data_IF_979371714153
#
_entry.id   IF_979371714153
#
_cell.length_a   1.000
_cell.length_b   1.000
_cell.length_c   1.000
_cell.angle_alpha   90.00
_cell.angle_beta   90.00
_cell.angle_gamma   90.00
#
_symmetry.space_group_name_H-M   'P 1'
#
loop_
_entity.id
_entity.type
_entity.pdbx_description
1 polymer ?
#
# COMPACT_ATOMS: atom_id res chain seq x y z
N UNK A 1 -3.62 -19.99 -10.71
CA UNK A 1 -1.98 -20.96 -10.80
C UNK A 1 -2.26 -21.58 -9.61
N UNK A 2 -1.57 -22.86 -9.82
CA UNK A 2 -1.15 -23.58 -8.16
C UNK A 2 -0.38 -22.80 -7.75
N UNK A 3 -0.26 -22.45 -6.58
CA UNK A 3 0.78 -22.04 -4.81
C UNK A 3 2.09 -22.94 -4.80
N UNK A 4 2.94 -22.58 -4.52
CA UNK A 4 4.39 -23.47 -4.69
C UNK A 4 4.00 -23.56 -3.23
N UNK A 5 3.79 -22.84 -1.91
CA UNK A 5 3.35 -22.83 -0.74
C UNK A 5 2.30 -22.24 -0.05
N UNK A 6 2.10 -22.56 1.11
CA UNK A 6 0.81 -21.76 1.61
C UNK A 6 1.97 -20.77 1.93
N UNK A 7 0.51 -19.27 2.46
CA UNK A 7 1.31 -18.25 2.32
C UNK A 7 2.27 -18.64 3.52
N UNK A 8 3.62 -17.75 3.59
CA UNK A 8 4.58 -18.11 4.31
C UNK A 8 3.92 -17.14 5.50
N UNK A 9 2.96 -15.92 5.82
CA UNK A 9 3.00 -15.23 7.39
C UNK A 9 2.04 -16.42 8.14
N UNK A 10 1.06 -17.96 7.17
CA UNK A 10 0.69 -18.96 8.00
C UNK A 10 1.85 -19.92 8.06
N UNK A 11 2.76 -20.12 7.78
CA UNK A 11 3.73 -21.14 7.10
C UNK A 11 4.94 -20.82 8.90
N UNK A 12 5.35 -19.90 8.89
CA UNK A 12 5.88 -19.47 9.95
C UNK A 12 5.71 -19.19 11.02
N UNK A 13 5.71 -19.73 11.95
CA UNK A 13 5.09 -19.85 13.67
C UNK A 13 5.11 -18.31 13.73
N UNK A 14 4.07 -17.81 14.68
CA UNK A 14 3.89 -16.73 14.82
C UNK A 14 4.49 -15.09 14.09
N UNK A 15 4.44 -15.45 12.63
CA UNK A 15 4.68 -14.76 11.74
C UNK A 15 3.80 -13.75 11.25
N UNK A 16 2.38 -14.31 11.55
CA UNK A 16 0.94 -13.19 11.03
C UNK A 16 0.49 -12.38 11.87
N UNK A 17 0.66 -12.72 13.13
CA UNK A 17 -0.44 -12.02 14.19
C UNK A 17 1.17 -10.40 14.35
N UNK A 18 2.09 -10.45 14.64
CA UNK A 18 3.01 -9.01 14.29
C UNK A 18 2.48 -8.26 12.88
N UNK A 19 2.33 -8.80 12.01
CA UNK A 19 2.23 -7.95 10.83
C UNK A 19 0.17 -7.53 10.66
N UNK A 20 -0.38 -8.57 11.44
CA UNK A 20 -1.54 -7.47 11.68
C UNK A 20 -1.44 -6.55 12.79
N UNK A 21 -0.61 -6.94 13.63
CA UNK A 21 -0.55 -5.59 14.64
C UNK A 21 -0.22 -4.29 13.82
N UNK A 22 1.26 -4.46 13.42
CA UNK A 22 1.43 -3.52 12.61
C UNK A 22 0.51 -2.24 11.43
N UNK A 23 -0.20 -3.43 11.03
CA UNK A 23 -1.38 -2.66 9.99
C UNK A 23 -2.37 -2.26 11.17
N UNK A 24 -2.79 -2.93 12.25
CA UNK A 24 -3.99 -1.70 13.07
C UNK A 24 -3.30 -0.21 13.29
N UNK A 25 -2.15 -0.61 14.33
CA UNK A 25 -1.12 0.55 14.42
C UNK A 25 -0.62 1.81 13.67
N UNK A 26 -0.88 1.06 12.21
CA UNK A 26 -0.64 2.03 11.01
C UNK A 26 -1.88 2.94 10.93
N UNK A 27 -2.87 2.12 10.93
CA UNK A 27 -4.34 2.90 10.54
C UNK A 27 -4.82 3.80 12.16
N UNK A 28 -4.44 3.72 12.81
CA UNK A 28 -4.92 4.44 13.74
C UNK A 28 -4.19 5.56 14.01
N UNK A 29 -2.85 5.53 13.27
CA UNK A 29 -1.93 6.98 13.06
C UNK A 29 -2.72 8.64 12.74
N UNK A 30 -3.79 8.69 11.91
CA UNK A 30 -4.53 9.36 11.40
C UNK A 30 -4.25 9.71 9.99
N UNK A 31 -3.94 9.13 9.46
CA UNK A 31 -3.67 8.86 7.95
C UNK A 31 -5.29 8.66 7.15
N UNK A 32 -5.76 9.17 6.27
CA UNK A 32 -6.98 8.71 5.90
C UNK A 32 -7.02 7.73 5.42
N UNK A 33 -8.25 6.51 5.93
CA UNK A 33 -8.20 5.29 5.26
C UNK A 33 -8.17 5.04 3.61
N UNK A 34 -8.87 6.10 3.26
CA UNK A 34 -9.07 6.06 2.03
C UNK A 34 -7.94 6.16 1.03
N UNK A 35 -6.70 6.96 1.93
CA UNK A 35 -5.54 7.04 1.40
C UNK A 35 -4.51 6.06 1.20
N UNK A 36 -4.40 5.44 2.50
CA UNK A 36 -3.98 3.70 2.47
C UNK A 36 -4.02 2.93 1.65
N UNK A 37 -5.78 3.38 1.28
CA UNK A 37 -6.11 2.10 0.12
C UNK A 37 -5.72 2.43 -1.24
N UNK A 38 -5.82 3.78 -1.31
CA UNK A 38 -5.02 4.03 -2.86
C UNK A 38 -3.65 3.69 -3.26
N UNK A 39 -3.08 4.33 -1.90
CA UNK A 39 -1.52 4.01 -2.24
C UNK A 39 -1.26 2.25 -2.13
N UNK A 40 -2.26 1.44 -1.09
CA UNK A 40 -1.98 -0.12 -1.44
C UNK A 40 -2.11 -0.51 -2.49
N UNK A 41 -3.26 0.06 -3.11
CA UNK A 41 -3.56 -0.02 -5.04
C UNK A 41 -2.53 -0.08 -5.67
N UNK A 42 -1.93 1.18 -5.70
CA UNK A 42 -1.04 1.80 -6.48
C UNK A 42 0.22 0.66 -6.81
N UNK A 43 0.55 0.66 -5.25
CA UNK A 43 2.03 -0.25 -4.84
C UNK A 43 2.10 -1.60 -5.70
N UNK A 44 0.28 -2.30 -5.68
CA UNK A 44 0.79 -3.43 -6.28
C UNK A 44 0.01 -3.54 -7.67
N UNK A 45 -0.16 -2.45 -8.17
CA UNK A 45 -0.62 -2.33 -9.12
C UNK A 45 0.96 -2.68 -10.25
N UNK A 46 2.11 -1.52 -9.44
CA UNK A 46 3.21 -1.21 -9.75
C UNK A 46 3.92 -2.88 -9.50
N UNK A 47 3.69 -3.69 -8.21
CA UNK A 47 3.94 -4.92 -8.48
C UNK A 47 3.62 -5.97 -8.94
N UNK A 48 2.49 -5.85 -9.97
CA UNK A 48 2.34 -6.60 -10.77
C UNK A 48 0.76 -7.07 -10.53
N UNK A 49 0.38 -7.29 -9.09
CA UNK A 49 -0.82 -7.55 -8.46
C UNK A 49 -2.47 -6.85 -9.01
N UNK A 50 -2.83 -7.25 -9.70
CA UNK A 50 -4.59 -7.20 -9.18
C UNK A 50 -4.63 -7.26 -7.47
N UNK A 51 -5.54 -5.69 -7.00
CA UNK A 51 -5.46 -5.93 -5.99
C UNK A 51 -7.21 -5.82 -6.13
N UNK A 52 -8.02 -5.99 -5.21
CA UNK A 52 -9.36 -5.84 -5.06
C UNK A 52 -9.80 -5.89 -3.79
N UNK A 53 -10.55 -4.70 -3.82
CA UNK A 53 -11.21 -4.25 -2.78
C UNK A 53 -12.33 -4.26 -3.02
N UNK A 54 -13.43 -4.29 -1.87
CA UNK A 54 -12.73 -4.36 -0.60
C UNK A 54 -12.51 -5.58 -0.22
N UNK A 55 -11.39 -5.81 0.65
CA UNK A 55 -11.54 -7.16 1.67
C UNK A 55 -12.04 -7.99 2.30
N UNK A 56 -13.23 -7.06 2.86
CA UNK A 56 -14.30 -7.31 3.09
C UNK A 56 -15.83 -7.29 2.55
N UNK A 57 -16.08 -8.11 2.20
CA UNK A 57 -17.62 -8.00 1.34
C UNK A 57 -18.67 -7.43 1.88
N UNK A 58 -18.85 -7.26 3.58
CA UNK A 58 -19.51 -6.68 4.17
C UNK A 58 -19.20 -4.97 4.12
N UNK A 59 -17.81 -4.40 3.21
CA UNK A 59 -17.70 -3.17 3.16
C UNK A 59 -17.66 -2.92 1.49
N UNK A 60 -18.12 -4.07 0.73
CA UNK A 60 -18.44 -3.52 -0.49
C UNK A 60 -18.74 -2.14 -0.70
N UNK A 61 -20.36 -1.63 -0.11
CA UNK A 61 -20.52 -0.47 -0.56
C UNK A 61 -19.95 0.71 0.07
N UNK A 62 -18.97 0.83 0.98
CA UNK A 62 -17.90 1.65 1.14
C UNK A 62 -16.77 1.95 0.35
N UNK A 63 -16.85 0.99 -0.88
CA UNK A 63 -15.16 1.32 -1.59
C UNK A 63 -15.19 2.33 -2.48
N UNK A 64 -14.09 3.49 -2.60
CA UNK A 64 -13.93 4.15 -2.98
C UNK A 64 -14.02 4.21 -4.59
N UNK A 65 -15.21 4.96 -5.18
CA UNK A 65 -15.19 4.89 -6.15
C UNK A 65 -14.35 5.33 -7.69
N UNK A 66 -13.03 6.20 -6.94
CA UNK A 66 -12.10 6.71 -7.18
C UNK A 66 -10.86 5.79 -7.41
N UNK A 67 -11.11 4.12 -7.01
CA UNK A 67 -9.93 3.14 -6.71
C UNK A 67 -9.59 2.90 -8.42
N UNK A 68 -10.56 2.37 -9.20
CA UNK A 68 -9.74 1.93 -10.59
C UNK A 68 -8.91 3.17 -10.97
N UNK A 69 -9.51 4.91 -10.99
CA UNK A 69 -8.42 5.49 -11.68
C UNK A 69 -7.02 5.79 -10.80
N UNK A 70 -6.64 5.28 -9.93
CA UNK A 70 -5.39 5.45 -9.42
C UNK A 70 -4.14 5.19 -10.26
N UNK A 71 -4.12 4.27 -11.21
CA UNK A 71 -3.04 4.38 -11.79
C UNK A 71 -2.61 5.53 -13.10
N UNK A 72 -3.97 6.24 -13.46
CA UNK A 72 -4.03 7.48 -13.60
C UNK A 72 -3.83 8.81 -12.77
N UNK A 73 -3.43 8.65 -11.47
CA UNK A 73 -3.49 9.72 -10.55
C UNK A 73 -3.33 11.02 -11.23
N UNK A 74 -2.16 11.03 -12.06
CA UNK A 74 -1.31 12.19 -12.37
C UNK A 74 -2.32 13.18 -13.10
N UNK A 75 -3.20 12.31 -13.65
CA UNK A 75 -4.27 13.21 -14.89
C UNK A 75 -5.46 13.05 -14.46
N UNK A 76 -5.86 12.59 -13.53
CA UNK A 76 -6.92 12.58 -12.31
C UNK A 76 -7.50 13.92 -11.38
N UNK A 77 -8.66 14.29 -11.80
CA UNK A 77 -8.51 15.78 -10.83
C UNK A 77 -9.67 14.84 -9.66
N UNK A 78 -9.45 13.60 -9.47
CA UNK A 78 -10.53 13.07 -7.88
C UNK A 78 -9.43 13.26 -7.01
N UNK A 79 -8.20 13.47 -6.77
CA UNK A 79 -7.15 13.21 -5.77
C UNK A 79 -6.63 14.74 -5.33
N UNK A 80 -7.08 14.86 -3.97
CA UNK A 80 -6.09 16.00 -3.70
C UNK A 80 -4.91 16.03 -3.57
N UNK A 81 -4.33 17.47 -3.19
CA UNK A 81 -2.91 17.06 -2.91
C UNK A 81 -2.00 16.12 -1.89
N UNK A 82 -2.89 16.31 -0.76
CA UNK A 82 -2.00 15.13 -0.02
C UNK A 82 -2.16 13.69 -0.75
N UNK A 83 -2.92 13.23 -1.54
CA UNK A 83 -3.70 11.67 -1.96
C UNK A 83 -2.20 11.69 -2.87
N UNK A 84 -2.23 12.65 -3.68
CA UNK A 84 -1.35 12.89 -4.67
C UNK A 84 0.24 12.73 -4.48
N UNK A 85 0.31 13.21 -2.99
CA UNK A 85 1.83 13.55 -2.50
C UNK A 85 1.87 12.37 -2.11
N UNK A 86 1.34 11.35 -1.22
CA UNK A 86 1.16 9.42 -0.43
C UNK A 86 1.55 9.12 -2.12
N UNK A 87 0.82 8.88 -3.12
CA UNK A 87 0.72 8.04 -4.36
C UNK A 87 1.94 8.31 -5.12
N UNK A 88 2.93 9.53 -5.11
CA UNK A 88 4.51 10.01 -5.54
C UNK A 88 5.23 9.27 -4.47
N UNK A 89 4.85 9.62 -3.19
CA UNK A 89 5.37 8.47 -1.78
C UNK A 89 5.73 7.02 -2.81
N UNK A 90 4.89 7.07 -2.60
CA UNK A 90 4.36 5.12 -2.47
C UNK A 90 4.94 4.79 -3.94
N UNK A 91 4.98 5.18 -5.23
CA UNK A 91 6.08 5.11 -6.55
C UNK A 91 7.46 5.19 -5.98
N UNK A 92 7.73 6.07 -5.65
CA UNK A 92 9.30 6.57 -4.93
C UNK A 92 9.75 4.86 -4.20
N UNK A 93 9.17 5.20 -3.46
CA UNK A 93 9.74 3.62 -2.55
C UNK A 93 9.53 2.50 -3.60
N UNK A 94 8.17 2.33 -3.83
CA UNK A 94 8.25 0.76 -4.42
C UNK A 94 9.15 0.43 -6.13
N UNK A 95 9.46 1.60 -6.76
CA UNK A 95 10.17 1.49 -8.21
C UNK A 95 11.74 1.52 -7.32
N UNK A 96 12.38 1.88 -5.99
CA UNK A 96 13.86 2.10 -5.57
C UNK A 96 14.57 0.85 -5.94
N UNK A 97 14.73 0.70 -7.16
CA UNK A 97 15.95 0.12 -8.32
C UNK A 97 17.21 0.80 -8.52
N UNK A 98 17.84 1.93 -7.53
CA UNK A 98 18.70 3.14 -7.58
C UNK A 98 18.38 4.02 -6.05
N UNK A 99 19.19 3.75 -5.01
CA UNK A 99 19.51 4.45 -4.18
C UNK A 99 19.26 6.14 -4.32
N UNK A 100 20.06 6.46 -5.47
CA UNK A 100 19.52 8.01 -5.64
C UNK A 100 18.33 8.25 -5.98
N UNK A 101 17.81 7.01 -6.59
CA UNK A 101 15.98 7.93 -6.55
C UNK A 101 15.08 7.42 -5.40
N UNK A 102 15.68 7.10 -4.40
CA UNK A 102 14.50 6.58 -3.04
C UNK A 102 14.30 8.20 -3.04
N UNK A 103 12.83 7.96 -2.70
CA UNK A 103 12.25 9.60 -1.66
C UNK A 103 12.99 10.50 -1.78
N UNK A 104 13.12 11.37 -2.66
CA UNK A 104 14.02 12.10 -2.50
C UNK A 104 13.81 13.29 -1.54
N UNK A 105 14.74 13.81 -1.19
CA UNK A 105 14.30 15.44 -0.02
C UNK A 105 13.02 16.05 -0.48
N UNK A 106 12.77 16.15 -1.97
CA UNK A 106 12.06 16.94 -2.40
C UNK A 106 10.50 16.30 -2.46
N UNK A 107 10.14 15.32 -2.99
CA UNK A 107 9.24 14.38 -2.32
C UNK A 107 8.68 13.91 -0.49
N UNK A 108 9.96 14.17 -0.27
CA UNK A 108 9.78 14.01 1.57
C UNK A 108 9.29 15.45 1.91
N UNK A 109 9.46 15.84 1.32
CA UNK A 109 9.59 18.08 1.82
C UNK A 109 8.55 17.88 1.51
N UNK A 110 7.20 18.03 0.50
CA UNK A 110 6.77 17.81 -0.24
C UNK A 110 5.78 16.89 0.61
N UNK A 111 5.66 16.18 0.83
CA UNK A 111 4.92 15.39 1.81
C UNK A 111 4.56 15.69 3.53
N UNK A 112 6.13 15.90 3.60
CA UNK A 112 5.48 16.55 5.30
C UNK A 112 4.84 18.30 4.96
N UNK A 113 4.14 18.93 4.32
CA UNK A 113 3.36 19.88 4.13
C UNK A 113 2.12 18.98 4.37
N UNK A 114 1.70 18.03 4.64
CA UNK A 114 0.73 17.61 3.99
C UNK A 114 0.12 16.54 5.46
N UNK A 115 1.53 16.00 6.14
CA UNK A 115 1.21 14.67 6.92
C UNK A 115 2.18 15.32 8.03
N UNK A 116 1.68 15.31 9.72
CA UNK A 116 2.90 14.55 10.51
C UNK A 116 3.51 14.18 10.41
N UNK A 117 4.99 14.17 11.52
CA UNK A 117 6.08 12.93 11.49
C UNK A 117 5.39 11.71 11.29
N UNK A 118 4.74 11.65 12.54
CA UNK A 118 3.85 10.37 12.68
C UNK A 118 2.85 9.73 11.48
N UNK A 119 2.33 10.64 10.79
CA UNK A 119 1.60 10.36 9.59
C UNK A 119 2.45 9.92 8.66
N UNK A 120 3.52 10.75 8.53
CA UNK A 120 4.64 10.43 7.43
C UNK A 120 5.24 8.90 7.99
N UNK A 121 5.94 8.41 9.10
CA UNK A 121 6.27 7.21 9.33
C UNK A 121 4.93 6.03 9.30
N UNK A 122 4.03 6.53 9.39
CA UNK A 122 2.76 5.49 9.28
C UNK A 122 2.47 5.49 7.30
N UNK A 123 2.55 6.43 6.75
CA UNK A 123 2.91 5.77 5.12
C UNK A 123 4.19 5.32 4.56
N UNK A 124 5.35 5.60 5.31
CA UNK A 124 6.22 4.87 5.06
C UNK A 124 6.22 3.28 5.32
N UNK A 125 6.15 3.41 6.35
CA UNK A 125 5.95 1.72 7.01
C UNK A 125 4.76 0.89 6.24
N UNK A 126 3.63 1.68 5.54
CA UNK A 126 2.12 0.69 4.90
C UNK A 126 3.11 0.59 3.96
N UNK A 127 3.34 1.16 2.52
CA UNK A 127 4.22 1.46 1.57
C UNK A 127 5.28 0.09 1.83
N UNK A 128 5.89 0.00 2.80
CA UNK A 128 6.78 -1.19 2.62
C UNK A 128 6.06 -2.28 3.09
N UNK A 129 4.94 -2.14 4.38
CA UNK A 129 4.09 -3.41 4.34
C UNK A 129 3.66 -3.81 3.28
N UNK A 130 2.91 -3.38 2.66
CA UNK A 130 2.15 -3.68 0.89
C UNK A 130 3.22 -4.11 0.00
N UNK A 131 4.36 -3.75 0.13
CA UNK A 131 5.65 -4.24 -0.81
C UNK A 131 5.85 -5.39 -0.38
N UNK A 132 6.05 -5.65 1.51
CA UNK A 132 6.33 -6.97 1.54
C UNK A 132 5.44 -7.98 1.16
N UNK A 133 4.02 -7.52 1.23
CA UNK A 133 3.05 -8.88 1.17
C UNK A 133 2.89 -9.28 -0.37
N UNK A 134 3.09 -7.89 -1.38
CA UNK A 134 3.06 -8.20 -2.42
C UNK A 134 4.08 -8.92 -2.70
N UNK A 135 5.79 -9.04 -2.82
CA UNK A 135 6.71 -10.05 -3.12
C UNK A 135 6.71 -10.86 -2.69
N UNK A 136 6.16 -11.18 -0.96
CA UNK A 136 5.70 -12.95 -0.79
C UNK A 136 4.95 -13.38 -1.47
N UNK A 137 3.91 -12.56 -2.11
CA UNK A 137 2.72 -13.21 -2.42
C UNK A 137 2.85 -13.81 -3.93
N UNK A 138 3.77 -12.85 -4.60
CA UNK A 138 4.24 -13.32 -6.04
C UNK A 138 5.58 -14.38 -6.02
N UNK A 139 6.32 -14.44 -5.16
CA UNK A 139 7.33 -15.11 -4.93
C UNK A 139 6.82 -16.60 -4.75
N UNK A 140 5.42 -16.77 -3.90
CA UNK A 140 5.19 -17.82 -3.76
C UNK A 140 3.83 -18.50 -4.61
N UNK A 141 3.21 -17.74 -5.66
CA UNK A 141 2.20 -17.45 -6.41
C UNK A 141 0.96 -18.00 -5.82
N UNK A 142 0.42 -16.86 -4.49
CA UNK A 142 -0.61 -17.00 -3.67
C UNK A 142 -1.86 -16.47 -5.16
N UNK A 143 -2.54 -16.70 -5.42
CA UNK A 143 -3.20 -15.83 -5.75
C UNK A 143 -4.34 -14.95 -5.42
N UNK A 144 -5.11 -14.03 -6.07
CA UNK A 144 -4.96 -12.45 -5.47
C UNK A 144 -6.23 -12.90 -4.71
N UNK A 145 -5.78 -13.17 -3.33
CA UNK A 145 -6.42 -12.99 -2.36
C UNK A 145 -6.33 -11.57 -1.71
N UNK A 146 -7.99 -11.36 -1.20
CA UNK A 146 -8.07 -10.34 -0.36
C UNK A 146 -7.42 -10.61 1.32
N UNK A 147 -6.82 -9.83 1.27
CA UNK A 147 -6.02 -9.64 3.22
C UNK A 147 -6.59 -10.53 4.00
N UNK A 148 -6.09 -12.55 3.92
CA UNK A 148 -6.08 -13.40 5.06
C UNK A 148 -5.38 -14.44 4.31
#
# INVERSE_FOLDING_TARGET
MTPRMDNPSLVVPGALQPLLDLTEVIGKVGVPQTTLDLVRLRVSEINGRTYTFPDDPEQAQKTDERLPRVAGWRTESCFDAAERSALEMAEAITLMTDPQDMASDEIWEKSAQYYTDEQLGALVMHIGLVNFWNRVNVATRQEAAAWR
#
